data_IF_287346708720
#
_entry.id   IF_287346708720
#
_cell.length_a   1.000
_cell.length_b   1.000
_cell.length_c   1.000
_cell.angle_alpha   90.00
_cell.angle_beta   90.00
_cell.angle_gamma   90.00
#
_symmetry.space_group_name_H-M   'P 1'
#
loop_
_entity.id
_entity.type
_entity.pdbx_description
1 polymer ?
#
# COMPACT_ATOMS: atom_id res chain seq x y z
N UNK A 1 14.47 11.58 18.28
CA UNK A 1 16.06 12.12 17.62
C UNK A 1 17.23 11.93 19.10
N UNK A 2 17.24 11.23 20.28
CA UNK A 2 17.98 11.35 21.08
C UNK A 2 18.49 9.66 21.55
N UNK A 3 17.75 8.88 21.06
CA UNK A 3 17.85 7.14 20.84
C UNK A 3 18.49 6.60 20.71
N UNK A 4 19.62 7.31 19.66
CA UNK A 4 20.69 6.77 18.80
C UNK A 4 22.11 6.75 19.05
N UNK A 5 21.99 7.22 19.92
CA UNK A 5 23.79 8.11 20.36
C UNK A 5 24.82 6.53 20.78
N UNK A 6 23.59 5.46 21.01
CA UNK A 6 24.59 4.44 22.23
C UNK A 6 25.74 3.05 21.40
N UNK A 7 25.68 3.53 20.12
CA UNK A 7 26.35 2.64 19.14
C UNK A 7 27.39 3.03 19.17
N UNK A 8 27.59 4.29 18.68
CA UNK A 8 28.52 5.05 18.71
C UNK A 8 30.24 4.50 19.11
N UNK A 9 30.46 4.35 20.26
CA UNK A 9 31.57 4.06 20.86
C UNK A 9 32.07 3.05 20.80
N UNK A 10 31.75 1.72 20.36
CA UNK A 10 33.06 0.56 19.58
C UNK A 10 33.25 0.91 18.41
N UNK A 11 31.61 0.76 17.72
CA UNK A 11 32.69 1.50 15.86
C UNK A 11 33.32 2.82 16.21
N UNK A 12 33.91 3.55 16.65
CA UNK A 12 34.97 4.16 16.62
C UNK A 12 36.05 4.11 17.04
N UNK A 13 35.85 2.92 18.23
CA UNK A 13 36.85 2.07 18.52
C UNK A 13 37.88 1.27 17.54
N UNK A 14 36.68 0.47 17.33
CA UNK A 14 37.62 -0.42 16.02
C UNK A 14 37.47 0.43 14.89
N UNK A 15 37.16 1.63 14.31
CA UNK A 15 38.14 2.59 13.00
C UNK A 15 39.09 3.45 13.39
N UNK A 16 39.39 3.25 14.98
CA UNK A 16 40.63 4.35 15.46
C UNK A 16 41.69 2.87 15.47
N UNK A 17 41.02 1.80 15.88
CA UNK A 17 42.17 0.73 15.71
C UNK A 17 42.76 0.60 14.73
N UNK A 18 41.49 0.67 13.35
CA UNK A 18 42.36 0.93 12.00
C UNK A 18 42.96 1.81 11.81
N UNK A 19 42.90 2.86 11.98
CA UNK A 19 43.55 3.86 11.82
C UNK A 19 44.64 3.94 12.81
N UNK A 20 45.10 3.28 13.54
CA UNK A 20 46.40 3.02 14.51
C UNK A 20 46.85 2.32 14.01
N UNK A 21 46.22 1.26 13.17
CA UNK A 21 46.94 -0.02 12.56
C UNK A 21 47.79 0.60 10.88
N UNK A 22 46.96 1.27 10.13
CA UNK A 22 47.59 1.95 8.96
C UNK A 22 48.83 2.85 9.57
N UNK A 23 48.53 3.47 10.33
CA UNK A 23 49.66 5.17 11.04
C UNK A 23 50.80 3.78 11.42
N UNK A 24 50.64 3.00 12.00
CA UNK A 24 51.89 1.65 11.97
C UNK A 24 52.53 1.26 10.82
N UNK A 25 51.74 0.76 10.08
CA UNK A 25 52.20 0.27 8.89
C UNK A 25 52.77 1.69 8.06
N UNK A 26 52.01 2.73 7.88
CA UNK A 26 53.04 3.85 7.40
C UNK A 26 54.59 4.35 8.03
N UNK A 27 54.16 4.14 9.50
CA UNK A 27 55.48 4.47 10.28
C UNK A 27 56.83 3.37 9.56
N UNK A 28 56.23 2.24 9.88
CA UNK A 28 56.54 0.84 9.77
C UNK A 28 57.10 0.95 7.75
N UNK A 29 56.64 1.46 6.95
CA UNK A 29 56.98 1.78 6.11
C UNK A 29 58.14 2.97 5.86
N UNK A 30 58.00 3.94 6.36
CA UNK A 30 59.05 4.59 6.32
C UNK A 30 60.07 4.45 7.05
N UNK A 31 60.19 4.01 8.17
CA UNK A 31 61.36 3.25 8.50
C UNK A 31 62.12 2.28 7.77
N UNK A 32 61.15 1.46 7.07
CA UNK A 32 61.80 0.40 6.35
C UNK A 32 62.85 1.51 4.60
N UNK A 33 62.05 2.23 4.59
CA UNK A 33 62.83 3.88 3.47
C UNK A 33 63.94 4.47 4.09
N UNK A 34 64.19 4.87 5.63
CA UNK A 34 65.00 5.54 5.94
C UNK A 34 66.16 4.25 6.10
N UNK A 35 65.90 2.74 6.54
CA UNK A 35 66.61 1.60 6.43
C UNK A 35 67.44 1.47 5.15
N UNK A 36 66.58 1.68 3.90
CA UNK A 36 67.29 0.95 2.83
C UNK A 36 67.92 2.27 2.34
N UNK A 37 67.49 3.85 3.08
CA UNK A 37 68.41 4.88 2.43
C UNK A 37 70.12 4.67 3.35
N UNK A 38 70.06 4.63 4.44
CA UNK A 38 71.07 4.27 5.21
C UNK A 38 71.88 3.04 4.78
N UNK A 39 70.55 1.95 4.24
CA UNK A 39 71.68 0.97 3.35
C UNK A 39 72.51 1.11 2.53
N UNK A 40 71.51 2.11 1.27
CA UNK A 40 72.05 2.74 -0.28
C UNK A 40 73.67 3.93 0.31
N UNK A 41 73.75 3.83 1.34
CA UNK A 41 74.69 5.13 1.96
C UNK A 41 75.98 4.15 2.48
N UNK A 42 75.60 3.00 3.32
CA UNK A 42 76.37 1.92 3.15
C UNK A 42 77.18 1.25 2.32
N UNK A 43 76.57 1.05 1.58
CA UNK A 43 76.58 -0.07 0.15
C UNK A 43 77.97 0.94 -0.92
N UNK A 44 77.77 2.21 -0.73
CA UNK A 44 79.00 2.91 -1.66
C UNK A 44 80.31 3.03 -0.75
N UNK A 45 80.02 2.47 0.36
CA UNK A 45 81.32 1.59 1.50
C UNK A 45 82.04 0.79 1.43
N UNK A 46 80.75 -0.33 1.22
CA UNK A 46 80.91 -1.96 1.38
C UNK A 46 81.44 -2.42 0.36
N UNK A 47 82.31 -3.60 -0.21
CA UNK A 47 82.40 -4.22 -1.68
C UNK A 47 81.52 -5.16 -1.57
N UNK A 48 80.93 -5.46 -0.95
CA UNK A 48 80.48 -6.98 -1.06
C UNK A 48 78.63 -7.16 -1.67
N UNK A 49 78.97 -7.22 -3.10
CA UNK A 49 77.75 -6.74 -3.44
C UNK A 49 76.45 -7.92 -3.56
N UNK A 50 76.95 -9.19 -3.14
CA UNK A 50 75.96 -10.74 -2.44
C UNK A 50 75.41 -10.02 -1.29
N UNK A 51 75.87 -9.31 0.23
CA UNK A 51 75.37 -9.17 1.04
C UNK A 51 74.36 -8.19 0.71
N UNK A 52 74.39 -7.22 -0.06
CA UNK A 52 73.70 -5.95 -0.28
C UNK A 52 72.54 -6.46 -0.82
N UNK A 53 72.52 -7.72 -1.87
CA UNK A 53 71.05 -8.38 -2.67
C UNK A 53 70.59 -8.64 -1.92
N UNK A 54 70.83 -9.21 -0.45
CA UNK A 54 69.96 -10.03 0.01
C UNK A 54 69.23 -9.03 1.31
N UNK A 55 70.00 -8.27 1.81
CA UNK A 55 69.25 -6.87 2.40
C UNK A 55 68.21 -5.99 1.69
N UNK A 56 68.76 -5.66 0.56
CA UNK A 56 67.81 -5.09 -0.75
C UNK A 56 66.59 -6.15 -0.73
N UNK A 57 66.70 -7.04 -1.12
CA UNK A 57 65.45 -8.00 -1.26
C UNK A 57 64.27 -8.14 -0.06
N UNK A 58 64.96 -8.20 0.98
CA UNK A 58 64.31 -8.43 2.52
C UNK A 58 63.83 -7.21 2.77
N UNK A 59 64.40 -5.85 2.52
CA UNK A 59 63.72 -4.64 2.69
C UNK A 59 62.00 -4.35 1.52
N UNK A 60 63.00 -5.19 0.41
CA UNK A 60 61.34 -4.80 -0.68
C UNK A 60 60.05 -6.10 -0.24
N UNK A 61 60.94 -7.06 0.35
CA UNK A 61 59.52 -8.20 0.65
C UNK A 61 58.66 -7.68 2.19
N UNK A 62 59.80 -6.83 2.88
CA UNK A 62 59.05 -6.25 4.14
C UNK A 62 57.65 -4.99 3.55
N UNK A 63 58.41 -3.93 2.36
CA UNK A 63 57.91 -3.13 1.80
C UNK A 63 56.67 -3.56 1.13
N UNK A 64 56.57 -5.07 0.68
CA UNK A 64 55.51 -5.09 -0.21
C UNK A 64 54.50 -5.81 0.74
N UNK A 65 54.83 -6.43 1.41
CA UNK A 65 53.87 -6.93 2.36
C UNK A 65 53.56 -5.92 3.44
N UNK A 66 54.00 -4.57 4.05
CA UNK A 66 53.57 -3.25 4.28
C UNK A 66 52.49 -2.84 3.50
N UNK A 67 52.82 -2.74 2.22
CA UNK A 67 51.66 -2.12 1.11
C UNK A 67 50.51 -2.78 1.15
N UNK A 68 50.75 -4.10 0.77
CA UNK A 68 49.74 -5.26 0.77
C UNK A 68 48.39 -5.15 1.90
N UNK A 69 49.30 -4.89 3.15
CA UNK A 69 48.26 -4.96 4.34
C UNK A 69 47.71 -3.81 4.17
N UNK A 70 48.44 -2.57 4.25
CA UNK A 70 47.45 -1.46 3.72
C UNK A 70 46.62 -1.12 2.96
N UNK A 71 46.83 -2.11 1.78
CA UNK A 71 45.49 -2.14 0.79
C UNK A 71 44.32 -2.77 1.55
N UNK A 72 44.47 -3.80 1.97
CA UNK A 72 43.59 -4.68 2.28
C UNK A 72 42.80 -3.57 3.23
N UNK A 73 43.28 -2.88 4.43
CA UNK A 73 43.36 -1.87 4.90
C UNK A 73 42.30 -0.88 4.73
N UNK A 74 42.48 -0.37 3.95
CA UNK A 74 41.80 0.22 2.78
C UNK A 74 40.70 0.46 2.12
N UNK A 75 41.19 -1.18 1.81
CA UNK A 75 39.91 -1.93 1.02
C UNK A 75 38.40 -2.55 1.95
N UNK A 76 38.70 -2.52 2.84
CA UNK A 76 37.69 -2.76 4.06
C UNK A 76 37.23 -1.06 4.45
N UNK A 77 37.44 -0.62 4.36
CA UNK A 77 37.34 0.58 4.95
C UNK A 77 35.88 1.51 3.63
N UNK A 78 36.59 1.23 2.65
CA UNK A 78 35.93 1.53 1.39
C UNK A 78 34.90 0.88 1.24
N UNK A 79 34.61 -0.61 1.30
CA UNK A 79 33.94 -1.89 1.20
C UNK A 79 32.42 -1.21 2.95
N UNK A 80 33.08 -0.72 4.22
CA UNK A 80 32.34 -0.92 5.26
C UNK A 80 31.21 0.19 4.93
N UNK A 81 31.83 1.93 4.20
CA UNK A 81 31.29 2.85 3.11
C UNK A 81 30.38 2.30 3.11
N UNK A 82 30.37 1.41 1.36
CA UNK A 82 29.68 1.24 0.55
C UNK A 82 28.54 0.37 0.89
N UNK A 83 28.66 -0.77 1.95
CA UNK A 83 27.78 -1.46 2.11
C UNK A 83 26.63 -0.79 3.40
N UNK A 84 27.54 0.16 4.11
CA UNK A 84 26.42 1.43 5.26
C UNK A 84 25.44 2.26 3.86
N UNK A 85 26.41 2.64 2.84
CA UNK A 85 25.15 3.48 1.67
C UNK A 85 24.13 2.29 1.22
N UNK A 86 24.45 1.27 1.19
CA UNK A 86 23.23 0.19 0.76
C UNK A 86 22.79 -0.49 2.19
N UNK A 87 23.15 0.17 3.26
CA UNK A 87 21.98 0.08 4.37
C UNK A 87 22.30 -1.49 5.17
N UNK A 88 23.42 -1.95 5.02
CA UNK A 88 24.20 -3.05 5.16
C UNK A 88 24.96 -2.52 5.99
N UNK A 89 25.54 -3.50 6.98
CA UNK A 89 26.05 -3.54 8.40
C UNK A 89 27.25 -4.61 7.95
N UNK A 90 28.62 -3.57 7.82
CA UNK A 90 29.77 -4.74 7.10
C UNK A 90 30.32 -4.97 8.14
N UNK A 91 30.84 -6.36 8.06
CA UNK A 91 31.31 -6.77 9.75
C UNK A 91 32.56 -6.63 10.12
N UNK A 92 33.29 -6.00 9.41
CA UNK A 92 34.82 -5.22 9.91
C UNK A 92 34.09 -4.14 10.67
N UNK A 93 33.09 -3.50 10.37
CA UNK A 93 33.17 -2.16 11.53
C UNK A 93 32.49 -2.91 12.90
N UNK A 94 31.81 -3.84 13.34
CA UNK A 94 31.49 -4.86 14.57
C UNK A 94 31.55 -5.62 14.25
N UNK A 95 31.66 -6.16 15.40
CA UNK A 95 31.36 -7.78 15.62
C UNK A 95 30.14 -8.44 15.72
N UNK A 96 29.20 -8.85 15.30
CA UNK A 96 28.26 -9.51 16.37
C UNK A 96 28.43 -9.94 17.44
N UNK A 97 29.33 -10.43 18.09
CA UNK A 97 29.66 -10.60 19.73
C UNK A 97 29.97 -9.12 20.07
N UNK A 98 30.22 -8.45 19.25
CA UNK A 98 31.14 -6.72 19.87
C UNK A 98 29.56 -6.10 19.92
N UNK A 99 29.03 -5.88 19.37
CA UNK A 99 27.53 -5.36 19.46
C UNK A 99 26.60 -6.14 20.48
N UNK A 100 26.28 -7.40 20.69
CA UNK A 100 25.42 -7.72 21.98
C UNK A 100 26.73 -7.44 23.12
N UNK A 101 27.63 -7.34 23.51
CA UNK A 101 28.28 -7.51 24.57
C UNK A 101 28.03 -5.11 24.69
N UNK A 102 27.85 -4.80 23.99
CA UNK A 102 27.79 -3.43 23.73
C UNK A 102 26.43 -3.03 24.24
N UNK A 103 25.65 -3.66 23.49
CA UNK A 103 23.66 -4.13 24.51
C UNK A 103 23.68 -4.45 25.41
N UNK A 104 24.45 -5.09 25.89
CA UNK A 104 23.97 -5.77 27.49
C UNK A 104 24.63 -4.92 28.28
N UNK A 105 25.74 -3.70 28.02
CA UNK A 105 26.16 -3.04 28.90
C UNK A 105 25.30 -1.59 29.00
N UNK A 106 25.02 -1.23 28.06
CA UNK A 106 24.30 0.04 27.76
C UNK A 106 22.71 -0.44 28.41
N UNK A 107 22.14 -1.49 28.10
CA UNK A 107 20.45 -1.81 27.89
C UNK A 107 19.83 -1.00 28.97
N UNK A 108 20.47 -1.21 30.40
CA UNK A 108 19.82 -0.12 31.36
C UNK A 108 19.70 1.57 31.11
N UNK A 109 20.15 1.94 29.63
CA UNK A 109 19.96 3.22 29.68
C UNK A 109 18.92 2.83 28.41
N UNK A 110 18.44 2.21 28.32
CA UNK A 110 16.68 1.97 27.45
C UNK A 110 15.51 2.29 28.15
N UNK A 111 14.60 3.22 27.68
CA UNK A 111 13.72 4.30 28.22
C UNK A 111 12.87 2.86 28.79
N UNK A 112 11.99 3.05 30.06
CA UNK A 112 11.15 1.90 30.73
C UNK A 112 10.24 1.83 30.14
N UNK A 113 9.58 2.53 28.83
CA UNK A 113 8.54 1.99 28.06
C UNK A 113 8.79 1.95 26.48
N UNK A 114 10.38 1.59 26.25
CA UNK A 114 10.69 0.82 25.17
C UNK A 114 11.60 -0.54 25.59
N UNK A 115 11.82 -1.42 24.80
CA UNK A 115 12.22 -2.42 24.78
C UNK A 115 12.82 -3.03 23.47
N UNK A 116 13.90 -3.99 22.90
CA UNK A 116 14.56 -4.14 21.81
C UNK A 116 13.39 -5.05 21.46
N UNK A 117 13.36 -5.13 20.27
CA UNK A 117 12.20 -6.23 19.19
C UNK A 117 12.36 -7.64 19.67
N UNK A 118 13.67 -7.76 19.61
CA UNK A 118 13.76 -9.43 20.12
C UNK A 118 14.24 -9.65 21.85
N UNK A 119 14.39 -10.71 22.02
CA UNK A 119 15.10 -10.88 23.56
C UNK A 119 16.66 -10.44 23.13
N UNK A 120 17.46 -10.31 23.69
CA UNK A 120 18.64 -9.74 23.87
C UNK A 120 19.69 -11.30 24.16
N UNK A 121 20.16 -11.70 23.27
CA UNK A 121 20.98 -13.05 23.36
C UNK A 121 21.21 -13.39 21.86
N UNK A 122 22.41 -13.76 22.05
CA UNK A 122 23.55 -13.71 20.82
C UNK A 122 23.06 -14.49 19.43
N UNK A 123 22.06 -15.25 19.65
CA UNK A 123 21.45 -16.06 18.53
C UNK A 123 20.31 -15.06 17.76
N UNK A 124 20.02 -14.09 18.13
CA UNK A 124 19.14 -12.60 17.89
C UNK A 124 19.53 -11.79 16.91
N UNK A 125 20.97 -11.59 17.50
CA UNK A 125 22.04 -10.16 17.13
C UNK A 125 21.74 -9.97 15.48
N UNK A 126 21.57 -11.32 14.54
CA UNK A 126 21.82 -11.07 12.94
C UNK A 126 19.95 -10.23 13.16
N UNK A 127 19.04 -10.40 13.82
CA UNK A 127 17.60 -10.32 13.38
C UNK A 127 17.69 -8.68 13.97
N UNK A 128 18.64 -7.89 14.99
CA UNK A 128 18.80 -6.44 15.38
C UNK A 128 19.69 -5.96 14.12
N UNK A 129 20.58 -7.02 13.40
CA UNK A 129 21.56 -5.61 12.27
C UNK A 129 20.57 -5.82 11.45
N UNK A 130 19.67 -7.05 10.92
CA UNK A 130 18.50 -6.79 9.94
C UNK A 130 17.36 -5.60 9.84
N UNK A 131 17.45 -5.39 11.12
CA UNK A 131 16.22 -4.58 10.73
C UNK A 131 16.55 -3.11 11.48
N UNK A 132 18.04 -2.92 11.43
CA UNK A 132 18.93 -1.74 12.15
C UNK A 132 18.78 -0.73 10.68
N UNK A 133 19.17 0.14 10.87
CA UNK A 133 19.55 1.53 9.66
C UNK A 133 21.13 1.66 10.04
N UNK A 134 22.25 1.54 9.05
CA UNK A 134 23.13 1.86 8.87
C UNK A 134 23.51 3.34 7.68
N UNK A 135 24.36 4.15 8.66
CA UNK A 135 24.51 5.61 8.04
C UNK A 135 26.07 5.64 8.01
N UNK A 136 26.68 6.34 7.61
CA UNK A 136 27.85 6.70 7.50
C UNK A 136 28.39 7.95 6.93
N UNK A 137 29.17 9.33 7.86
CA UNK A 137 29.17 9.94 7.32
C UNK A 137 30.75 10.52 8.03
N UNK A 138 31.56 12.05 7.65
CA UNK A 138 32.83 12.05 7.59
C UNK A 138 32.44 13.27 8.62
N UNK A 139 33.24 13.11 9.74
CA UNK A 139 33.24 14.24 10.47
C UNK A 139 34.86 14.82 11.44
N UNK A 140 35.55 15.38 11.33
CA UNK A 140 36.73 15.63 12.27
C UNK A 140 37.73 14.44 12.08
N UNK A 141 38.39 14.42 11.10
CA UNK A 141 38.83 13.73 10.35
C UNK A 141 38.99 11.78 10.62
N UNK A 142 37.69 11.45 10.67
CA UNK A 142 37.33 10.09 11.32
C UNK A 142 35.92 10.09 10.06
N UNK A 143 35.99 8.61 9.62
CA UNK A 143 34.59 7.78 9.53
C UNK A 143 33.82 7.56 10.70
N UNK A 144 32.13 7.72 10.85
CA UNK A 144 31.69 7.28 11.96
C UNK A 144 30.58 6.84 11.32
N UNK A 145 30.31 5.61 11.60
CA UNK A 145 29.32 4.70 11.54
C UNK A 145 27.85 4.79 12.67
N UNK A 146 26.95 5.08 12.34
CA UNK A 146 25.72 4.94 13.05
C UNK A 146 24.64 3.55 12.24
N UNK A 147 24.86 2.81 13.70
CA UNK A 147 23.81 1.98 13.60
C UNK A 147 22.41 2.39 14.57
N UNK A 148 21.25 2.58 13.76
CA UNK A 148 19.95 3.05 14.33
C UNK A 148 19.39 1.30 14.66
N UNK A 149 19.17 0.93 15.87
CA UNK A 149 18.63 -0.32 16.20
C UNK A 149 16.74 0.41 16.65
N UNK A 150 15.23 -0.10 15.62
CA UNK A 150 14.43 0.64 15.99
C UNK A 150 14.02 -0.13 17.48
N UNK A 151 13.29 0.43 18.75
CA UNK A 151 12.72 0.47 19.95
C UNK A 151 11.26 0.26 19.36
N UNK A 152 10.56 -0.83 20.31
CA UNK A 152 9.25 -1.14 20.76
C UNK A 152 8.91 -1.02 21.61
N UNK A 153 7.33 -0.50 21.53
CA UNK A 153 6.52 -0.67 22.27
C UNK A 153 6.50 -1.86 23.91
N UNK A 154 6.45 -1.61 24.85
CA UNK A 154 6.30 -2.97 25.58
C UNK A 154 4.76 -3.70 25.58
N UNK A 155 3.83 -2.75 24.90
CA UNK A 155 2.75 -3.71 24.05
C UNK A 155 2.78 -4.28 22.55
N UNK A 156 2.32 -5.23 22.97
CA UNK A 156 2.26 -6.75 21.81
C UNK A 156 0.78 -6.23 21.05
N UNK A 157 0.67 -6.23 19.93
CA UNK A 157 -0.42 -6.38 19.24
C UNK A 157 -0.22 -7.56 18.44
N UNK A 158 -1.80 -8.21 18.06
CA UNK A 158 -1.92 -9.46 17.14
C UNK A 158 -2.67 -8.38 16.68
N UNK A 159 -2.09 -8.73 14.87
CA UNK A 159 -2.24 -8.44 13.89
C UNK A 159 -3.56 -9.32 12.72
N UNK A 160 -4.62 -8.42 12.49
CA UNK A 160 -5.24 -9.13 11.93
C UNK A 160 -5.68 -8.43 10.19
N UNK A 161 -6.02 -9.34 9.62
CA UNK A 161 -6.01 -8.45 8.09
C UNK A 161 -7.59 -8.78 7.52
N UNK A 162 -8.21 -7.55 7.42
CA UNK A 162 -9.66 -7.98 7.37
C UNK A 162 -9.99 -7.77 6.02
N UNK A 163 -10.89 -8.99 5.89
CA UNK A 163 -11.10 -9.39 4.48
C UNK A 163 -12.53 -8.71 4.25
N UNK A 164 -12.96 -7.76 3.53
CA UNK A 164 -14.42 -7.88 2.88
C UNK A 164 -15.21 -8.91 2.64
N UNK A 165 -16.60 -10.39 2.93
CA UNK A 165 -16.87 -11.80 1.97
C UNK A 165 -18.46 -11.33 1.80
N UNK A 166 -18.97 -11.32 0.77
CA UNK A 166 -20.29 -11.09 0.53
C UNK A 166 -20.78 -12.30 1.17
N UNK A 167 -22.20 -12.37 2.05
CA UNK A 167 -22.78 -13.29 2.56
C UNK A 167 -24.40 -13.33 2.00
N UNK A 168 -24.75 -14.29 1.30
CA UNK A 168 -25.98 -14.12 0.80
C UNK A 168 -26.93 -14.34 1.49
N UNK A 169 -27.99 -13.17 1.16
CA UNK A 169 -28.89 -12.93 1.97
C UNK A 169 -30.47 -14.15 1.49
N UNK A 170 -30.64 -14.81 2.70
CA UNK A 170 -31.89 -15.94 2.95
C UNK A 170 -33.15 -16.03 2.06
N UNK A 171 -32.97 -15.38 1.18
CA UNK A 171 -33.97 -15.30 -0.20
C UNK A 171 -33.84 -16.55 -1.14
N UNK A 172 -34.11 -17.55 -1.13
CA UNK A 172 -34.43 -18.41 -2.31
C UNK A 172 -34.45 -18.28 -3.47
N UNK A 173 -33.22 -17.97 -3.93
CA UNK A 173 -32.83 -17.27 -5.31
C UNK A 173 -32.98 -16.17 -5.41
N UNK A 174 -32.45 -15.36 -4.46
CA UNK A 174 -31.93 -13.79 -4.56
C UNK A 174 -30.28 -13.94 -4.61
N UNK A 175 -29.52 -13.18 -5.99
CA UNK A 175 -28.38 -12.97 -6.11
C UNK A 175 -27.96 -11.71 -5.90
N UNK A 176 -28.55 -11.70 -4.02
CA UNK A 176 -27.76 -9.86 -3.28
C UNK A 176 -27.38 -10.43 -2.20
N UNK A 177 -26.47 -9.81 -2.23
CA UNK A 177 -25.43 -10.43 -1.00
C UNK A 177 -25.19 -9.00 -0.25
N UNK A 178 -24.88 -9.20 0.97
CA UNK A 178 -24.37 -8.18 2.09
C UNK A 178 -23.16 -8.21 2.62
N UNK A 179 -22.49 -7.24 2.79
CA UNK A 179 -20.75 -7.55 2.95
C UNK A 179 -20.76 -5.97 4.18
N UNK A 180 -19.66 -6.61 5.27
CA UNK A 180 -19.46 -5.16 5.90
C UNK A 180 -18.17 -4.49 5.49
N UNK A 181 -18.14 -3.57 4.99
CA UNK A 181 -16.92 -2.59 4.50
C UNK A 181 -16.05 -2.15 5.70
N UNK A 182 -14.59 -2.85 5.72
CA UNK A 182 -13.81 -2.12 6.52
C UNK A 182 -13.01 -1.01 6.22
N UNK A 183 -13.14 -0.54 7.35
CA UNK A 183 -12.43 1.20 7.81
C UNK A 183 -10.87 0.70 7.46
N UNK A 184 -10.36 -0.31 7.41
CA UNK A 184 -8.26 -0.23 7.36
C UNK A 184 -8.01 -1.83 6.86
N UNK A 185 -7.08 -1.80 6.04
CA UNK A 185 -7.30 -3.45 5.58
C UNK A 185 -6.05 -4.03 6.30
N UNK A 186 -5.46 -3.65 7.62
CA UNK A 186 -4.84 -4.20 8.62
C UNK A 186 -5.09 -3.33 10.13
N UNK A 187 -5.27 -4.27 10.84
CA UNK A 187 -5.55 -3.63 12.45
C UNK A 187 -4.45 -4.78 13.19
N UNK A 188 -3.95 -3.56 13.93
CA UNK A 188 -3.00 -4.19 15.41
C UNK A 188 -3.88 -3.87 16.42
N UNK A 189 -4.56 -5.00 17.64
CA UNK A 189 -5.03 -5.37 18.49
C UNK A 189 -4.35 -5.17 19.70
N UNK A 190 -3.97 -5.08 20.81
CA UNK A 190 -3.48 -5.02 21.69
C UNK A 190 -4.75 -6.96 22.85
N UNK A 191 -3.23 -7.35 23.13
CA UNK A 191 -3.87 -8.78 23.61
C UNK A 191 -5.12 -8.63 24.87
N UNK A 192 -4.89 -7.57 25.45
CA UNK A 192 -5.83 -7.19 26.14
C UNK A 192 -7.43 -6.84 25.72
N UNK A 193 -7.49 -6.23 24.65
CA UNK A 193 -8.35 -5.28 23.69
C UNK A 193 -8.57 -4.10 24.10
N UNK A 194 -7.67 -3.68 24.47
CA UNK A 194 -7.70 -2.04 25.11
C UNK A 194 -7.62 -1.01 24.06
N UNK A 195 -6.81 -1.45 23.21
CA UNK A 195 -6.15 -0.37 22.01
C UNK A 195 -5.93 -0.97 20.95
N UNK A 196 -5.99 0.05 20.13
CA UNK A 196 -5.90 -0.53 18.36
C UNK A 196 -4.98 0.50 17.83
N UNK A 197 -4.33 0.04 16.30
CA UNK A 197 -3.70 0.89 15.48
C UNK A 197 -4.45 0.37 14.55
N UNK A 198 -4.45 1.18 13.21
CA UNK A 198 -5.10 1.05 12.00
C UNK A 198 -3.84 1.22 11.19
N UNK A 199 -3.54 0.07 10.11
CA UNK A 199 -2.49 0.01 9.05
C UNK A 199 -2.91 0.05 7.73
N UNK A 200 -2.54 0.71 6.69
CA UNK A 200 -3.20 0.46 4.67
C UNK A 200 -2.56 -0.51 4.52
N UNK A 201 -1.04 -0.77 4.77
CA UNK A 201 -0.07 -1.55 4.19
C UNK A 201 0.92 -2.06 5.35
N UNK A 202 1.20 -3.11 5.17
CA UNK A 202 2.58 -3.70 6.09
C UNK A 202 3.80 -3.11 5.12
N UNK A 203 4.12 -2.59 3.95
CA UNK A 203 5.27 -2.21 3.40
C UNK A 203 5.90 -1.51 4.38
N UNK A 204 6.15 -0.73 5.05
CA UNK A 204 6.59 -0.16 5.91
C UNK A 204 7.14 -0.83 6.72
N UNK A 205 6.46 -1.96 7.30
CA UNK A 205 6.95 -2.90 8.35
C UNK A 205 8.06 -3.36 7.74
N UNK A 206 9.01 -3.60 9.10
CA UNK A 206 10.18 -4.29 8.87
C UNK A 206 9.70 -5.80 9.46
N UNK A 207 10.31 -7.10 8.78
CA UNK A 207 9.65 -8.35 9.14
C UNK A 207 11.09 -8.90 9.78
N UNK A 208 10.46 -9.40 11.47
CA UNK A 208 11.49 -9.73 11.88
C UNK A 208 11.48 -11.74 11.88
N UNK A 209 10.41 -12.54 11.53
CA UNK A 209 9.79 -13.50 11.27
C UNK A 209 8.87 -13.21 10.55
N UNK A 210 8.29 -14.64 10.00
CA UNK A 210 6.89 -14.88 9.35
C UNK A 210 5.91 -14.12 10.19
N UNK A 211 6.13 -14.37 11.33
CA UNK A 211 4.79 -14.29 12.38
C UNK A 211 5.15 -12.68 13.41
N UNK A 212 5.94 -12.20 13.30
CA UNK A 212 6.28 -10.77 13.84
C UNK A 212 6.59 -9.61 12.82
N UNK A 213 6.41 -8.67 12.83
CA UNK A 213 6.53 -7.46 12.41
C UNK A 213 6.74 -6.40 13.11
N UNK A 214 7.63 -5.13 12.59
CA UNK A 214 7.75 -4.36 13.27
C UNK A 214 7.11 -2.92 12.65
N UNK A 215 6.26 -2.26 13.29
CA UNK A 215 5.22 -1.29 11.99
C UNK A 215 5.33 0.40 12.78
N UNK A 216 6.19 1.43 12.47
CA UNK A 216 5.42 2.66 12.58
C UNK A 216 4.28 2.82 12.58
N UNK A 217 4.04 2.86 14.09
CA UNK A 217 2.52 3.29 14.06
C UNK A 217 2.52 4.83 14.45
N UNK A 218 1.43 5.74 13.55
CA UNK A 218 1.25 7.15 14.18
C UNK A 218 0.30 7.25 15.08
N UNK A 219 -0.61 6.60 15.54
CA UNK A 219 -1.47 6.49 16.42
C UNK A 219 -2.04 4.74 17.13
N UNK A 220 -2.16 5.67 17.93
CA UNK A 220 -2.63 4.29 19.10
C UNK A 220 -4.19 4.65 19.52
N UNK A 221 -5.01 3.84 19.31
CA UNK A 221 -6.62 4.42 19.82
C UNK A 221 -6.73 3.49 20.92
N UNK A 222 -8.03 3.91 21.94
CA UNK A 222 -8.24 3.32 22.95
C UNK A 222 -10.02 2.67 22.07
N UNK A 223 -10.41 1.32 22.39
CA UNK A 223 -11.56 0.99 21.57
C UNK A 223 -12.77 1.22 22.45
N UNK A 224 -12.48 1.69 23.08
CA UNK A 224 -13.46 2.04 24.27
C UNK A 224 -13.61 3.73 24.28
N UNK A 225 -12.77 4.49 23.56
CA UNK A 225 -13.15 5.59 23.83
C UNK A 225 -13.49 6.24 22.11
N UNK A 226 -12.69 5.48 21.33
CA UNK A 226 -13.14 5.25 19.59
C UNK A 226 -12.91 4.14 19.16
N UNK A 227 -14.26 3.45 19.16
CA UNK A 227 -14.78 2.25 18.47
C UNK A 227 -14.54 3.03 17.43
N UNK A 228 -14.20 1.33 16.30
CA UNK A 228 -14.27 1.41 15.27
C UNK A 228 -15.16 -0.14 15.21
N UNK A 229 -15.73 -0.66 13.48
CA UNK A 229 -16.41 -1.53 12.92
C UNK A 229 -15.68 -2.70 13.53
N UNK A 230 -14.28 -2.91 12.91
CA UNK A 230 -13.15 -3.88 13.10
C UNK A 230 -12.90 -4.04 14.97
N UNK A 231 -12.97 -2.75 15.52
CA UNK A 231 -12.41 -3.35 17.11
C UNK A 231 -13.75 -3.50 17.72
N UNK A 232 -14.44 -3.56 17.49
CA UNK A 232 -16.26 -3.96 17.93
C UNK A 232 -16.33 -5.68 17.38
N UNK A 233 -15.89 -6.19 16.30
CA UNK A 233 -15.78 -7.45 16.07
C UNK A 233 -14.63 -8.15 16.73
N UNK A 234 -13.99 -7.74 16.71
CA UNK A 234 -12.84 -8.63 17.87
C UNK A 234 -12.70 -8.45 19.36
N UNK A 235 -13.11 -7.21 19.42
CA UNK A 235 -13.10 -6.97 20.89
C UNK A 235 -14.43 -7.41 21.86
N UNK A 236 -15.38 -7.56 20.91
CA UNK A 236 -16.89 -8.04 21.83
C UNK A 236 -17.54 -9.16 21.77
N UNK A 237 -18.07 -9.75 22.40
CA UNK A 237 -19.13 -11.05 22.07
C UNK A 237 -20.26 -10.04 21.32
N UNK A 238 -20.40 -10.53 20.04
CA UNK A 238 -21.74 -9.85 19.21
C UNK A 238 -22.70 -10.55 19.19
N UNK A 239 -24.33 -10.31 19.10
CA UNK A 239 -25.46 -10.70 18.75
C UNK A 239 -25.50 -10.62 17.36
N UNK A 240 -25.47 -9.19 16.70
CA UNK A 240 -26.01 -8.14 15.81
C UNK A 240 -24.82 -7.34 15.65
N UNK A 241 -24.56 -7.13 14.36
CA UNK A 241 -23.93 -5.86 13.56
C UNK A 241 -24.07 -4.86 14.27
N UNK A 242 -22.57 -4.18 14.61
CA UNK A 242 -22.30 -2.89 15.22
C UNK A 242 -22.96 -1.91 14.61
N UNK A 243 -23.62 -0.87 15.04
CA UNK A 243 -24.26 0.17 14.29
C UNK A 243 -23.21 1.08 13.53
N UNK A 244 -21.77 0.85 13.72
CA UNK A 244 -21.15 1.93 13.31
C UNK A 244 -20.18 1.31 12.10
N UNK A 245 -20.56 -0.45 11.62
CA UNK A 245 -20.42 -0.90 10.53
C UNK A 245 -21.15 -0.14 9.28
N UNK A 246 -20.36 0.00 8.45
CA UNK A 246 -20.70 0.42 7.20
C UNK A 246 -21.14 -0.93 6.61
N UNK A 247 -22.42 -1.43 6.41
CA UNK A 247 -22.91 -2.46 5.40
C UNK A 247 -23.32 -2.28 4.15
N UNK A 248 -22.89 -2.85 3.22
CA UNK A 248 -23.48 -2.90 1.76
C UNK A 248 -24.04 -3.59 1.10
N UNK A 249 -25.16 -3.33 0.43
CA UNK A 249 -25.73 -4.56 -0.68
C UNK A 249 -24.83 -4.62 -2.06
N UNK A 250 -24.73 -6.18 -2.60
CA UNK A 250 -24.44 -6.05 -3.86
C UNK A 250 -24.61 -7.15 -4.49
N UNK A 251 -25.60 -6.79 -5.25
CA UNK A 251 -26.46 -8.28 -6.69
C UNK A 251 -25.18 -8.40 -7.48
N UNK A 252 -24.87 -9.62 -7.84
CA UNK A 252 -24.05 -10.28 -8.66
C UNK A 252 -23.73 -11.84 -8.54
N UNK A 253 -23.10 -11.93 -9.61
CA UNK A 253 -22.69 -13.57 -9.32
C UNK A 253 -21.30 -13.44 -8.92
N UNK A 254 -20.96 -14.34 -8.22
CA UNK A 254 -19.93 -14.74 -7.43
C UNK A 254 -19.04 -15.71 -7.13
N UNK A 255 -18.08 -15.73 -8.51
CA UNK A 255 -17.01 -17.13 -8.20
C UNK A 255 -15.91 -17.26 -7.55
N UNK A 256 -15.59 -17.19 -6.35
CA UNK A 256 -14.05 -16.33 -6.17
C UNK A 256 -13.85 -17.20 -5.36
N UNK A 257 -12.34 -17.68 -5.22
CA UNK A 257 -11.54 -18.23 -4.22
C UNK A 257 -10.48 -17.29 -3.50
N UNK A 258 -10.13 -16.79 -2.37
CA UNK A 258 -9.65 -16.06 -1.41
C UNK A 258 -8.45 -16.86 -0.60
N UNK A 259 -7.14 -17.37 -1.00
CA UNK A 259 -6.18 -17.81 0.05
C UNK A 259 -6.70 -17.32 1.30
N UNK A 260 -6.71 -17.75 2.28
CA UNK A 260 -6.13 -17.01 3.58
C UNK A 260 -5.23 -17.82 4.08
N UNK A 261 -4.73 -18.57 4.44
CA UNK A 261 -3.97 -18.99 5.17
C UNK A 261 -3.78 -20.92 4.46
N UNK A 262 -2.21 -21.04 4.16
CA UNK A 262 -1.67 -22.49 3.58
C UNK A 262 -2.71 -23.40 3.01
N UNK A 263 -3.96 -23.81 3.61
CA UNK A 263 -4.57 -24.74 2.84
C UNK A 263 -6.08 -24.12 3.45
N UNK A 264 -6.31 -23.12 3.46
CA UNK A 264 -7.56 -23.08 3.81
C UNK A 264 -7.83 -21.72 3.20
N UNK A 265 -9.35 -21.70 2.27
CA UNK A 265 -9.96 -20.62 1.55
C UNK A 265 -11.11 -20.09 1.68
N UNK A 266 -11.36 -18.49 1.98
CA UNK A 266 -12.64 -18.34 1.85
C UNK A 266 -13.09 -18.30 0.44
N UNK A 267 -14.17 -19.36 -0.09
CA UNK A 267 -15.37 -19.17 -0.97
C UNK A 267 -16.44 -18.40 -0.89
N UNK A 268 -16.86 -18.04 -1.74
CA UNK A 268 -18.21 -16.92 -2.04
C UNK A 268 -18.47 -17.76 -3.51
N UNK A 269 -19.71 -18.59 -3.46
CA UNK A 269 -20.04 -19.07 -4.86
C UNK A 269 -21.27 -18.94 -4.79
N UNK A 270 -22.33 -18.09 -5.68
CA UNK A 270 -23.70 -17.48 -6.37
C UNK A 270 -24.23 -18.90 -6.50
N UNK A 271 -23.74 -19.67 -7.76
CA UNK A 271 -24.72 -21.16 -8.53
C UNK A 271 -23.84 -22.51 -7.54
N UNK A 272 -24.99 -23.17 -7.19
CA UNK A 272 -23.98 -24.40 -6.93
C UNK A 272 -22.99 -25.25 -7.88
N UNK A 273 -21.72 -25.53 -7.45
CA UNK A 273 -20.60 -25.37 -8.40
C UNK A 273 -19.84 -26.77 -7.69
N UNK A 274 -19.31 -27.93 -8.51
CA UNK A 274 -18.99 -28.98 -8.67
C UNK A 274 -17.61 -28.59 -8.01
N UNK A 275 -17.11 -29.35 -6.57
CA UNK A 275 -15.65 -28.98 -6.54
C UNK A 275 -15.29 -30.51 -6.27
N UNK A 276 -14.13 -30.85 -6.78
CA UNK A 276 -13.51 -32.03 -7.36
C UNK A 276 -12.01 -32.01 -6.01
N UNK A 277 -11.74 -32.92 -5.33
CA UNK A 277 -10.63 -32.69 -4.56
C UNK A 277 -9.62 -34.38 -5.37
N UNK A 278 -9.04 -34.05 -5.39
CA UNK A 278 -8.12 -35.32 -5.85
C UNK A 278 -6.69 -35.26 -4.91
N UNK A 279 -6.55 -36.67 -4.00
CA UNK A 279 -5.07 -36.68 -3.71
C UNK A 279 -3.95 -37.48 -3.85
N UNK A 280 -3.02 -37.67 -3.58
CA UNK A 280 -2.08 -38.72 -4.23
C UNK A 280 -2.12 -39.74 -4.31
N UNK A 281 -3.16 -40.30 -3.41
CA UNK A 281 -3.45 -42.09 -3.63
C UNK A 281 -4.48 -42.33 -4.52
N UNK A 282 -4.79 -41.35 -5.56
CA UNK A 282 -5.82 -41.04 -6.67
C UNK A 282 -7.20 -41.40 -5.90
N UNK A 283 -7.75 -40.74 -4.61
CA UNK A 283 -8.59 -41.26 -4.23
C UNK A 283 -9.36 -39.42 -4.68
N UNK A 284 -10.50 -39.51 -5.57
CA UNK A 284 -11.20 -38.49 -6.14
C UNK A 284 -12.43 -38.30 -5.29
N UNK A 285 -12.74 -37.51 -4.59
CA UNK A 285 -13.66 -36.47 -4.13
C UNK A 285 -14.32 -35.49 -4.67
N UNK A 286 -16.06 -36.08 -4.55
CA UNK A 286 -16.43 -34.70 -5.32
C UNK A 286 -17.72 -33.82 -4.52
N UNK A 287 -17.44 -33.06 -4.38
CA UNK A 287 -18.64 -31.85 -3.19
C UNK A 287 -19.42 -30.88 -3.99
N UNK A 288 -21.14 -30.77 -3.63
CA UNK A 288 -21.52 -29.15 -4.36
C UNK A 288 -21.25 -28.56 -3.18
N UNK A 289 -20.74 -27.62 -4.03
CA UNK A 289 -20.54 -26.26 -2.89
C UNK A 289 -21.51 -24.77 -3.40
N UNK A 290 -21.74 -24.19 -2.71
CA UNK A 290 -22.54 -23.00 -2.74
C UNK A 290 -22.64 -22.07 -1.43
N UNK A 291 -22.79 -20.88 -1.60
CA UNK A 291 -22.95 -19.84 -0.78
C UNK A 291 -21.23 -19.12 -0.23
N UNK A 292 -21.38 -18.47 0.75
CA UNK A 292 -19.77 -18.52 1.71
C UNK A 292 -19.42 -19.25 2.36
N UNK A 293 -18.39 -19.24 2.85
CA UNK A 293 -17.51 -20.20 3.86
C UNK A 293 -16.25 -20.62 3.37
N UNK A 294 -15.85 -21.27 4.74
CA UNK A 294 -14.15 -21.60 4.72
C UNK A 294 -13.88 -23.30 3.77
N UNK A 295 -12.97 -23.25 3.00
CA UNK A 295 -12.54 -24.51 2.45
C UNK A 295 -11.42 -24.45 2.92
N UNK A 296 -11.05 -25.47 3.65
CA UNK A 296 -10.07 -26.66 4.07
C UNK A 296 -9.22 -27.99 3.09
N UNK A 297 -8.09 -27.37 2.52
CA UNK A 297 -7.91 -28.77 1.78
C UNK A 297 -6.45 -29.19 2.47
N UNK A 298 -6.61 -30.61 2.46
CA UNK A 298 -5.60 -31.71 3.03
C UNK A 298 -4.06 -31.03 2.04
N UNK A 299 -3.17 -30.94 2.61
CA UNK A 299 -1.52 -30.36 2.30
C UNK A 299 -1.30 -31.60 0.81
N UNK A 300 -1.87 -33.02 0.41
CA UNK A 300 -1.14 -33.52 -0.01
C UNK A 300 -2.89 -33.98 -1.15
N UNK A 301 -3.64 -32.76 -1.08
CA UNK A 301 -4.83 -32.70 -2.43
C UNK A 301 -4.44 -31.94 -3.21
N UNK A 302 -5.04 -31.60 -4.15
CA UNK A 302 -5.59 -30.63 -5.14
C UNK A 302 -6.89 -30.65 -5.30
N UNK A 303 -7.92 -28.77 -4.96
CA UNK A 303 -9.07 -28.91 -5.72
C UNK A 303 -8.87 -28.36 -6.82
N UNK A 304 -10.36 -28.48 -7.14
CA UNK A 304 -10.69 -28.51 -8.91
C UNK A 304 -12.22 -27.60 -8.57
N UNK A 305 -12.19 -26.24 -9.05
CA UNK A 305 -13.75 -25.61 -9.07
C UNK A 305 -13.72 -25.25 -10.67
N UNK A 306 -14.18 -25.55 -11.18
CA UNK A 306 -14.12 -24.97 -12.60
C UNK A 306 -12.90 -24.29 -13.12
N UNK A 307 -12.57 -23.17 -13.46
CA UNK A 307 -11.85 -22.87 -13.60
C UNK A 307 -10.45 -22.53 -12.56
N UNK A 308 -11.02 -22.81 -11.25
CA UNK A 308 -10.19 -22.42 -9.83
C UNK A 308 -9.08 -23.63 -9.90
N UNK A 309 -8.24 -23.86 -9.63
CA UNK A 309 -7.63 -24.93 -8.98
C UNK A 309 -6.61 -24.52 -7.49
N UNK A 310 -6.66 -25.07 -7.18
CA UNK A 310 -6.70 -24.58 -5.13
C UNK A 310 -5.71 -25.76 -4.78
N UNK A 311 -4.29 -24.80 -4.55
CA UNK A 311 -2.99 -25.86 -4.46
C UNK A 311 -2.44 -25.50 -2.59
N UNK A 312 -2.55 -26.42 -2.00
CA UNK A 312 -2.35 -25.99 -0.47
C UNK A 312 -0.48 -25.94 -0.83
N UNK A 313 0.08 -25.17 0.10
CA UNK A 313 1.15 -24.92 -0.02
C UNK A 313 1.90 -26.17 1.47
N UNK A 314 2.79 -26.22 1.32
CA UNK A 314 3.61 -27.29 2.47
C UNK A 314 4.47 -25.70 3.25
N UNK A 315 3.92 -25.37 4.51
CA UNK A 315 4.78 -24.55 5.65
C UNK A 315 4.76 -24.50 7.27
N UNK A 316 5.72 -24.52 7.42
CA UNK A 316 5.40 -24.54 9.32
C UNK A 316 4.24 -24.03 10.00
N UNK A 317 3.90 -24.90 10.59
CA UNK A 317 2.73 -24.53 11.24
C UNK A 317 2.64 -23.21 12.05
N UNK A 318 1.75 -22.38 11.85
CA UNK A 318 0.81 -21.27 12.19
C UNK A 318 -0.78 -21.67 12.55
N UNK A 319 -0.96 -21.61 13.77
CA UNK A 319 -2.50 -22.05 13.99
C UNK A 319 -3.01 -20.59 14.62
N UNK A 320 -3.44 -19.93 13.33
CA UNK A 320 -4.33 -19.15 13.39
C UNK A 320 -5.63 -19.20 12.88
N UNK A 321 -6.84 -19.05 13.70
CA UNK A 321 -8.02 -19.38 13.37
C UNK A 321 -8.80 -18.15 13.13
N UNK A 322 -9.42 -17.90 11.61
CA UNK A 322 -9.88 -16.87 11.30
C UNK A 322 -11.19 -16.52 12.41
N UNK A 323 -11.38 -15.08 12.45
CA UNK A 323 -12.77 -14.75 13.00
C UNK A 323 -13.73 -14.48 12.01
N UNK A 324 -14.68 -15.20 12.11
CA UNK A 324 -15.96 -15.31 11.09
C UNK A 324 -17.02 -14.72 12.09
N UNK A 325 -18.01 -13.82 11.93
CA UNK A 325 -19.70 -13.19 11.34
C UNK A 325 -20.35 -15.07 11.83
N UNK A 326 -21.19 -15.74 12.88
CA UNK A 326 -21.46 -16.33 13.04
C UNK A 326 -23.40 -15.89 12.98
N UNK A 327 -23.97 -14.33 13.01
CA UNK A 327 -25.15 -13.77 12.55
C UNK A 327 -25.57 -13.29 11.31
N UNK A 328 -26.55 -13.33 11.07
CA UNK A 328 -27.25 -12.28 9.88
C UNK A 328 -26.60 -11.07 10.18
N UNK A 329 -26.11 -10.28 9.25
CA UNK A 329 -25.86 -8.52 8.66
C UNK A 329 -27.20 -8.17 8.87
N UNK A 330 -28.18 -8.54 8.76
CA UNK A 330 -29.50 -8.24 8.28
C UNK A 330 -30.56 -8.90 9.40
N UNK A 331 -31.11 -8.00 10.76
CA UNK A 331 -31.87 -8.71 11.60
C UNK A 331 -33.31 -8.38 10.54
N UNK A 332 -34.08 -9.30 10.57
CA UNK A 332 -35.88 -8.85 10.05
C UNK A 332 -36.39 -7.79 10.47
N UNK A 333 -36.07 -7.51 11.60
CA UNK A 333 -37.19 -6.44 12.22
C UNK A 333 -36.92 -5.01 11.46
N UNK A 334 -35.33 -4.59 10.94
CA UNK A 334 -35.32 -3.29 10.61
C UNK A 334 -35.42 -3.02 8.96
N UNK A 335 -35.23 -4.09 8.29
CA UNK A 335 -34.73 -3.82 6.81
C UNK A 335 -35.30 -5.12 5.80
N UNK A 336 -36.92 -5.61 5.92
CA UNK A 336 -36.65 -6.56 4.91
C UNK A 336 -36.54 -6.21 3.75
N UNK A 337 -35.87 -7.12 2.79
CA UNK A 337 -35.41 -7.07 1.24
C UNK A 337 -36.31 -6.44 0.78
N UNK A 338 -37.29 -7.04 0.88
CA UNK A 338 -38.61 -6.40 -0.29
C UNK A 338 -38.98 -4.93 0.10
N UNK A 339 -38.73 -4.12 1.37
CA UNK A 339 -38.67 -2.82 1.51
C UNK A 339 -37.90 -1.65 0.63
N UNK A 340 -36.32 -2.66 0.44
CA UNK A 340 -35.30 -1.77 -0.38
C UNK A 340 -35.87 -1.83 -2.24
N UNK A 341 -36.28 -3.19 -2.04
CA UNK A 341 -36.96 -3.34 -3.76
C UNK A 341 -37.91 -2.54 -3.93
N UNK A 342 -38.59 -1.85 -3.09
CA UNK A 342 -39.65 -1.42 -3.30
C UNK A 342 -39.58 0.16 -3.38
N UNK A 343 -38.25 0.78 -3.04
CA UNK A 343 -37.76 1.88 -3.40
C UNK A 343 -36.62 2.08 -4.73
N UNK A 344 -37.03 1.24 -5.48
CA UNK A 344 -36.17 1.71 -6.76
C UNK A 344 -34.75 1.99 -6.71
N UNK A 345 -34.21 1.32 -5.93
CA UNK A 345 -32.75 1.66 -5.62
C UNK A 345 -32.21 0.67 -6.52
N UNK A 346 -31.48 0.90 -7.51
CA UNK A 346 -30.51 -0.08 -8.31
C UNK A 346 -29.55 -0.36 -7.63
N UNK A 347 -29.41 -1.72 -6.79
CA UNK A 347 -28.27 -2.41 -6.37
C UNK A 347 -27.54 -2.61 -7.50
N UNK A 348 -25.89 -1.76 -7.79
CA UNK A 348 -25.14 -2.31 -8.99
C UNK A 348 -25.04 -3.67 -8.90
N UNK A 349 -24.83 -4.49 -9.83
CA UNK A 349 -24.63 -6.20 -10.65
C UNK A 349 -23.29 -5.51 -11.05
N UNK A 350 -22.52 -6.58 -9.81
CA UNK A 350 -20.87 -6.65 -9.81
C UNK A 350 -20.45 -8.39 -10.25
N UNK A 351 -19.42 -7.83 -10.82
CA UNK A 351 -18.73 -9.74 -11.12
C UNK A 351 -17.57 -9.97 -10.81
N UNK A 352 -17.48 -10.52 -9.85
CA UNK A 352 -16.15 -10.22 -9.04
C UNK A 352 -15.33 -11.85 -9.47
N UNK A 353 -14.16 -11.42 -9.90
CA UNK A 353 -13.45 -13.08 -9.88
C UNK A 353 -12.07 -13.11 -8.48
N UNK A 354 -12.40 -11.66 -7.72
CA UNK A 354 -11.64 -11.79 -6.59
C UNK A 354 -11.71 -10.45 -5.62
N UNK A 355 -12.26 -11.65 -4.55
CA UNK A 355 -12.34 -10.91 -3.60
C UNK A 355 -11.83 -9.66 -2.69
N UNK A 356 -10.39 -9.54 -3.44
CA UNK A 356 -9.42 -8.18 -2.94
C UNK A 356 -9.84 -6.59 -3.96
N UNK A 357 -10.84 -7.22 -5.28
CA UNK A 357 -11.26 -6.35 -5.81
C UNK A 357 -12.50 -5.60 -5.02
N UNK A 358 -12.75 -6.22 -4.04
CA UNK A 358 -14.49 -5.24 -3.66
C UNK A 358 -14.11 -4.68 -3.07
N UNK A 359 -12.92 -4.55 -2.50
CA UNK A 359 -12.90 -2.93 -1.62
C UNK A 359 -12.72 -1.89 -2.84
N UNK A 360 -12.08 -2.11 -3.85
CA UNK A 360 -11.63 -0.99 -4.86
C UNK A 360 -12.74 -1.13 -5.45
N UNK A 361 -13.90 -2.02 -6.14
CA UNK A 361 -15.04 -1.34 -6.53
C UNK A 361 -15.91 -0.76 -5.38
N UNK A 362 -16.13 -1.10 -4.22
CA UNK A 362 -16.95 -0.47 -3.70
C UNK A 362 -16.62 0.90 -2.88
N UNK A 363 -15.30 1.23 -3.09
CA UNK A 363 -14.21 2.39 -3.36
C UNK A 363 -14.95 3.26 -4.28
N UNK A 364 -14.98 2.49 -5.18
CA UNK A 364 -15.15 3.59 -6.30
C UNK A 364 -16.44 3.77 -6.91
N UNK A 365 -17.63 2.98 -5.90
CA UNK A 365 -19.24 2.88 -5.75
C UNK A 365 -19.22 4.21 -4.81
N UNK A 366 -18.59 4.45 -3.97
CA UNK A 366 -18.72 5.28 -2.90
C UNK A 366 -18.14 6.52 -3.53
N UNK A 367 -17.44 6.86 -4.46
CA UNK A 367 -16.82 7.82 -4.99
C UNK A 367 -18.40 8.31 -6.21
N UNK A 368 -18.42 7.39 -6.90
CA UNK A 368 -19.69 7.68 -7.90
C UNK A 368 -21.21 8.14 -7.08
N UNK A 369 -21.60 7.72 -5.62
CA UNK A 369 -22.45 7.50 -5.04
C UNK A 369 -22.29 9.51 -4.20
N UNK A 370 -21.38 9.63 -3.77
CA UNK A 370 -20.57 10.53 -3.49
C UNK A 370 -20.93 12.20 -4.63
N UNK A 371 -20.49 11.46 -5.47
CA UNK A 371 -20.77 12.84 -7.28
C UNK A 371 -21.84 12.70 -7.35
N UNK A 372 -22.67 11.83 -7.29
CA UNK A 372 -24.14 11.42 -7.58
C UNK A 372 -25.20 12.49 -6.05
N UNK A 373 -24.33 12.31 -4.84
CA UNK A 373 -25.06 13.73 -3.98
C UNK A 373 -24.37 14.75 -4.19
N UNK A 374 -23.01 15.07 -4.21
CA UNK A 374 -22.81 16.50 -4.97
C UNK A 374 -23.47 17.07 -6.04
N UNK A 375 -23.74 16.15 -6.90
CA UNK A 375 -24.31 16.73 -8.30
C UNK A 375 -25.80 16.96 -8.38
N UNK A 376 -26.73 15.93 -7.01
CA UNK A 376 -27.84 15.88 -6.10
C UNK A 376 -28.41 17.54 -5.71
N UNK A 377 -27.47 17.75 -4.73
CA UNK A 377 -27.47 18.81 -3.98
C UNK A 377 -27.16 20.05 -4.63
N UNK A 378 -26.63 20.21 -5.71
CA UNK A 378 -26.06 20.88 -6.46
C UNK A 378 -26.77 21.07 -7.35
N UNK A 379 -28.04 20.31 -8.15
CA UNK A 379 -29.16 20.49 -8.88
C UNK A 379 -30.26 20.95 -7.65
N UNK A 380 -30.52 20.52 -6.94
CA UNK A 380 -31.50 21.09 -5.39
C UNK A 380 -31.29 22.39 -5.24
N UNK A 381 -30.03 22.98 -5.27
CA UNK A 381 -29.46 24.34 -4.70
C UNK A 381 -29.28 25.04 -6.43
N UNK A 382 -29.87 24.80 -7.37
CA UNK A 382 -29.97 25.71 -8.38
C UNK A 382 -30.95 26.38 -8.29
N UNK A 383 -31.18 27.59 -9.10
CA UNK A 383 -32.18 28.64 -8.92
C UNK A 383 -33.66 28.18 -9.80
N UNK A 384 -34.55 28.49 -9.52
CA UNK A 384 -35.97 27.91 -9.93
C UNK A 384 -36.00 28.01 -11.58
N UNK A 385 -35.46 28.83 -12.05
CA UNK A 385 -35.07 29.35 -13.31
C UNK A 385 -34.46 28.29 -14.47
N UNK A 386 -33.09 27.59 -13.62
CA UNK A 386 -32.56 26.31 -14.01
C UNK A 386 -32.85 25.02 -13.78
N UNK A 387 -33.59 24.84 -12.58
CA UNK A 387 -34.33 23.30 -12.77
C UNK A 387 -35.60 23.57 -13.50
N UNK A 388 -36.24 24.65 -14.19
CA UNK A 388 -37.77 24.38 -14.69
C UNK A 388 -37.31 25.27 -16.17
N UNK A 389 -36.05 25.14 -16.26
CA UNK A 389 -36.04 26.49 -17.52
C UNK A 389 -36.52 26.04 -18.88
N UNK A 390 -36.70 24.80 -19.28
CA UNK A 390 -37.67 23.78 -20.41
C UNK A 390 -38.97 24.45 -20.23
N UNK A 391 -39.59 24.03 -18.95
CA UNK A 391 -40.97 24.79 -18.66
C UNK A 391 -41.11 26.14 -18.77
N UNK A 392 -40.03 27.47 -18.47
CA UNK A 392 -39.98 28.61 -19.00
C UNK A 392 -39.96 29.40 -20.31
N UNK A 393 -39.06 28.50 -21.06
CA UNK A 393 -38.75 28.62 -21.99
C UNK A 393 -40.52 28.09 -22.79
N UNK A 394 -41.24 27.27 -22.89
CA UNK A 394 -42.02 26.57 -23.45
C UNK A 394 -43.50 27.61 -23.00
N UNK A 395 -43.76 28.27 -21.81
CA UNK A 395 -44.09 29.08 -21.70
C UNK A 395 -43.77 31.12 -22.60
N UNK A 396 -42.89 31.15 -22.68
CA UNK A 396 -42.27 32.39 -23.21
C UNK A 396 -42.54 31.89 -25.12
N UNK A 397 -42.49 31.00 -25.02
CA UNK A 397 -42.53 30.76 -26.75
C UNK A 397 -44.18 31.01 -26.82
N UNK A 398 -44.97 30.50 -25.75
CA UNK A 398 -46.82 30.70 -26.12
C UNK A 398 -47.24 31.88 -26.32
N UNK A 399 -46.27 32.69 -24.77
CA UNK A 399 -46.83 34.01 -24.89
C UNK A 399 -46.38 35.09 -25.85
N UNK A 400 -45.05 34.57 -26.58
CA UNK A 400 -44.77 35.09 -27.93
C UNK A 400 -45.38 34.66 -29.70
N UNK A 401 -46.12 33.74 -28.91
CA UNK A 401 -47.10 33.26 -30.63
C UNK A 401 -48.42 34.10 -30.61
N UNK A 402 -49.02 34.04 -28.94
CA UNK A 402 -50.29 35.10 -29.00
C UNK A 402 -50.06 36.68 -29.24
N UNK A 403 -48.90 37.24 -28.88
CA UNK A 403 -48.39 38.09 -29.37
C UNK A 403 -47.97 38.49 -30.70
N UNK A 404 -47.71 37.55 -31.65
CA UNK A 404 -47.77 37.32 -32.98
C UNK A 404 -49.05 37.23 -33.48
N UNK A 405 -50.08 35.99 -32.81
CA UNK A 405 -51.00 36.66 -33.63
C UNK A 405 -52.05 37.72 -33.30
N UNK A 406 -51.91 38.55 -31.81
CA UNK A 406 -52.46 39.96 -31.71
C UNK A 406 -51.91 40.21 -32.84
N UNK A 407 -50.57 40.58 -32.76
CA UNK A 407 -50.29 41.45 -33.89
C UNK A 407 -50.46 41.20 -35.20
N UNK A 408 -50.61 39.74 -35.87
CA UNK A 408 -50.93 40.06 -37.05
C UNK A 408 -52.60 40.41 -37.38
N UNK A 409 -53.62 39.78 -36.34
CA UNK A 409 -54.50 40.14 -36.49
C UNK A 409 -54.90 41.90 -36.54
N UNK A 410 -54.38 42.37 -35.59
CA UNK A 410 -53.57 43.78 -36.02
C UNK A 410 -53.59 44.68 -36.89
N UNK A 411 -52.79 44.01 -37.68
CA UNK A 411 -52.46 44.13 -39.01
C UNK A 411 -53.43 43.94 -40.05
N UNK A 412 -53.82 42.76 -40.26
CA UNK A 412 -54.78 42.06 -40.55
C UNK A 412 -56.43 43.27 -40.58
N UNK A 413 -56.19 43.60 -39.45
CA UNK A 413 -57.56 44.53 -39.72
C UNK A 413 -57.01 45.70 -39.66
N UNK A 414 -55.99 45.82 -40.12
CA UNK A 414 -55.61 47.32 -40.64
C UNK A 414 -55.79 47.28 -41.63
N UNK A 415 -54.60 46.37 -42.21
CA UNK A 415 -54.97 46.19 -43.68
C UNK A 415 -56.25 45.88 -44.45
N UNK A 416 -57.38 45.65 -43.30
CA UNK A 416 -58.71 45.28 -44.30
C UNK A 416 -59.11 46.56 -44.08
N UNK A 417 -58.91 47.38 -43.53
CA UNK A 417 -59.32 49.23 -43.76
C UNK A 417 -58.67 50.02 -44.14
N UNK A 418 -57.34 49.74 -44.62
CA UNK A 418 -56.40 50.32 -45.73
C UNK A 418 -56.83 49.58 -47.21
N UNK A 419 -57.42 48.31 -47.76
CA UNK A 419 -57.79 47.96 -48.49
C UNK A 419 -59.25 48.66 -49.15
N UNK A 420 -59.82 49.46 -48.32
CA UNK A 420 -61.02 49.72 -48.92
C UNK A 420 -60.88 51.08 -49.14
N UNK A 421 -59.74 51.86 -49.20
CA UNK A 421 -59.33 53.06 -49.74
C UNK A 421 -58.78 53.05 -50.80
N UNK A 422 -57.97 52.34 -51.85
CA UNK A 422 -57.63 52.48 -53.07
C UNK A 422 -58.11 51.28 -53.88
N UNK A 423 -58.88 51.84 -55.13
CA UNK A 423 -58.69 51.17 -56.22
C UNK A 423 -57.94 52.11 -56.93
N UNK A 424 -56.87 51.97 -57.62
CA UNK A 424 -56.75 52.00 -59.37
C UNK A 424 -55.20 51.23 -59.75
N UNK A 425 -54.95 51.21 -60.89
CA UNK A 425 -54.08 50.02 -61.53
C UNK A 425 -52.89 50.76 -61.92
N UNK A 426 -52.41 49.46 -62.28
CA UNK A 426 -51.10 49.01 -63.01
C UNK A 426 -49.99 50.15 -64.06
N UNK A 427 -48.86 49.80 -64.13
CA UNK A 427 -48.59 48.45 -64.84
C UNK A 427 -47.11 48.23 -65.02
N UNK A 428 -46.60 46.95 -65.31
CA UNK A 428 -45.04 46.05 -66.04
C UNK A 428 -43.54 46.82 -65.26
N UNK A 429 -43.29 46.02 -64.99
CA UNK A 429 -41.80 45.54 -66.73
C UNK A 429 -41.26 44.83 -65.41
N UNK A 430 -40.67 43.20 -65.70
CA UNK A 430 -39.62 42.22 -66.45
C UNK A 430 -38.73 42.66 -65.83
N UNK A 431 -38.00 41.43 -65.63
CA UNK A 431 -36.13 41.22 -65.82
C UNK A 431 -35.67 40.66 -64.79
N UNK A 432 -34.97 40.00 -64.66
CA UNK A 432 -34.11 38.60 -64.74
C UNK A 432 -32.91 38.69 -63.83
N UNK A 433 -32.87 37.30 -63.72
CA UNK A 433 -31.80 36.04 -63.41
C UNK A 433 -30.60 36.42 -63.12
N UNK A 434 -29.81 35.99 -61.95
CA UNK A 434 -28.92 35.28 -61.65
C UNK A 434 -28.42 34.73 -60.52
N UNK A 435 -28.02 33.62 -60.63
CA UNK A 435 -27.41 32.87 -59.35
C UNK A 435 -25.81 33.05 -59.57
N UNK A 436 -25.05 33.11 -58.99
CA UNK A 436 -24.49 31.69 -58.59
C UNK A 436 -23.84 31.28 -57.16
N UNK A 437 -23.70 30.07 -56.70
CA UNK A 437 -22.46 29.56 -55.56
C UNK A 437 -21.14 29.91 -55.49
N UNK A 438 -20.86 28.52 -54.90
CA UNK A 438 -20.40 28.73 -53.09
C UNK A 438 -18.94 28.93 -52.72
N UNK A 439 -19.13 28.74 -51.27
CA UNK A 439 -17.19 28.74 -50.58
C UNK A 439 -17.29 29.51 -50.06
N UNK A 440 -17.55 28.86 -48.56
CA UNK A 440 -15.90 28.22 -47.71
C UNK A 440 -16.65 28.26 -46.76
N UNK A 441 -15.95 27.02 -45.76
CA UNK A 441 -15.97 26.40 -44.50
C UNK A 441 -14.74 27.11 -43.98
N UNK A 442 -14.61 27.10 -42.90
CA UNK A 442 -13.88 27.29 -42.07
C UNK A 442 -13.81 26.26 -40.36
N UNK A 443 -13.27 25.12 -40.39
CA UNK A 443 -13.73 24.35 -38.71
C UNK A 443 -12.30 24.87 -38.13
N UNK A 444 -12.74 25.08 -36.74
CA UNK A 444 -11.83 25.38 -35.45
C UNK A 444 -11.55 23.96 -34.82
N UNK A 445 -9.94 24.58 -35.02
CA UNK A 445 -8.84 23.45 -34.33
C UNK A 445 -8.99 23.96 -32.40
N UNK A 446 -9.10 22.37 -32.40
CA UNK A 446 -8.89 21.80 -30.52
C UNK A 446 -7.57 22.48 -30.45
N UNK A 447 -7.09 22.84 -29.57
CA UNK A 447 -5.95 23.02 -28.78
C UNK A 447 -5.82 22.18 -27.25
N UNK A 448 -5.25 21.44 -27.21
CA UNK A 448 -5.15 20.51 -25.74
C UNK A 448 -3.79 21.88 -25.06
N UNK A 449 -3.74 21.72 -23.76
CA UNK A 449 -2.75 22.40 -22.84
C UNK A 449 -3.39 21.39 -21.51
#
# INVERSE_FOLDING_TARGET
MKDSMLVTKSTLSSLKEIIDQISANEASLNHAIDTLNQDVINITLVTDKLLMRSKISGLSDILESTMLTLSFKLEDIINAIMFSKSNILYPSIITPKQLFADLVDNYRFLPSSKQLPVPLILDNIHILENISDVSSYYADNKIIFVLQIPLVNTKEFDLYNTIPYPIELNDVNSTLYSTIIPSTKYIGITKDKSSYCKLDSLNSCKVISMQYYICETPSVYSTSAVPICESEIISKALTSVPHICDTKFVNGNFETFHKLHRNQWIYVISQNSKLTIECDNQDLSEFSIHGTGILTIPEHCIAYCRDNKLIPQHSIVIKTKPIILHFEIINDTCCSPTTYLKDNIKVPYVHLKNVNNLDSLLSNYNKITDQIKTNLDEVIEKPHIVLYGNFYSYVTIIISLVIVIAISYKLYYYFKTFKASRCKPKPDSSIEMSSPDPEDVPVPRLRMT
#
